data_IF_916018148987
#
_entry.id   IF_916018148987
#
_cell.length_a   1.000
_cell.length_b   1.000
_cell.length_c   1.000
_cell.angle_alpha   90.00
_cell.angle_beta   90.00
_cell.angle_gamma   90.00
#
_symmetry.space_group_name_H-M   'P 1'
#
loop_
_entity.id
_entity.type
_entity.pdbx_description
1 polymer ?
#
# COMPACT_ATOMS: atom_id res chain seq x y z
N UNK A 1 21.60 -59.93 -4.72
CA UNK A 1 21.93 -58.92 -6.18
C UNK A 1 21.86 -57.51 -5.71
N UNK A 2 22.78 -57.22 -5.01
CA UNK A 2 24.15 -56.15 -5.70
C UNK A 2 23.66 -54.93 -5.68
N UNK A 3 23.92 -54.23 -4.69
CA UNK A 3 24.53 -52.35 -5.13
C UNK A 3 25.04 -52.02 -6.24
N UNK A 4 25.13 -50.74 -7.09
CA UNK A 4 25.46 -50.17 -7.57
C UNK A 4 25.15 -48.73 -7.21
N UNK A 5 26.14 -48.55 -5.90
CA UNK A 5 26.68 -46.90 -5.84
C UNK A 5 27.16 -46.06 -7.03
N UNK A 6 27.03 -44.54 -6.94
CA UNK A 6 28.50 -44.20 -8.01
C UNK A 6 28.72 -42.72 -7.52
N UNK A 7 29.92 -42.24 -6.73
CA UNK A 7 30.17 -41.36 -6.36
C UNK A 7 31.34 -40.79 -6.87
N UNK A 8 31.11 -39.08 -7.00
CA UNK A 8 32.14 -38.17 -8.18
C UNK A 8 32.79 -37.45 -7.32
N UNK A 9 33.86 -37.49 -6.64
CA UNK A 9 34.93 -36.87 -6.58
C UNK A 9 35.96 -36.53 -7.15
N UNK A 10 36.05 -34.59 -7.45
CA UNK A 10 37.00 -34.06 -7.34
C UNK A 10 37.57 -32.41 -6.83
N UNK A 11 38.14 -32.84 -5.84
CA UNK A 11 39.58 -32.69 -6.54
C UNK A 11 40.14 -30.79 -6.47
N UNK A 12 40.46 -30.13 -5.60
CA UNK A 12 42.14 -29.19 -5.41
C UNK A 12 41.71 -28.09 -6.04
N UNK A 13 41.71 -27.19 -4.80
CA UNK A 13 42.80 -25.92 -5.05
C UNK A 13 43.76 -25.29 -5.90
N UNK A 14 43.96 -23.71 -6.18
CA UNK A 14 44.85 -23.57 -6.76
C UNK A 14 44.59 -21.91 -5.58
N UNK A 15 46.33 -22.03 -5.27
CA UNK A 15 46.70 -20.84 -4.60
C UNK A 15 47.52 -19.97 -5.75
N UNK A 16 47.92 -18.75 -5.09
CA UNK A 16 49.10 -18.08 -5.95
C UNK A 16 48.89 -16.70 -5.18
N UNK A 17 50.07 -16.36 -4.60
CA UNK A 17 50.54 -15.74 -3.99
C UNK A 17 51.18 -14.58 -4.70
N UNK A 18 52.15 -13.45 -3.35
CA UNK A 18 52.57 -12.53 -4.04
C UNK A 18 51.90 -11.00 -4.17
N UNK A 19 52.70 -9.94 -3.14
CA UNK A 19 53.78 -9.37 -2.95
C UNK A 19 53.52 -8.50 -1.77
N UNK A 20 55.35 -8.08 -1.13
CA UNK A 20 55.29 -7.89 0.00
C UNK A 20 56.15 -6.24 -0.74
N UNK A 21 55.77 -5.01 0.11
CA UNK A 21 56.14 -3.64 -0.04
C UNK A 21 56.10 -2.90 1.27
N UNK A 22 57.49 -2.30 1.45
CA UNK A 22 57.33 -1.86 3.39
C UNK A 22 57.32 -0.33 2.97
N UNK A 23 56.97 0.53 3.75
CA UNK A 23 56.72 1.44 4.65
C UNK A 23 56.77 3.16 3.79
N UNK A 24 56.29 3.92 4.39
CA UNK A 24 56.57 4.57 5.78
C UNK A 24 55.07 5.15 6.33
N UNK A 25 55.74 5.40 7.71
CA UNK A 25 54.57 6.17 8.76
C UNK A 25 54.42 7.51 8.27
N UNK A 26 53.19 8.05 7.99
CA UNK A 26 52.97 9.57 7.90
C UNK A 26 51.47 9.51 8.70
N UNK A 27 51.71 10.96 9.58
CA UNK A 27 50.51 11.39 10.44
C UNK A 27 49.58 11.92 9.38
N UNK A 28 48.36 11.76 9.73
CA UNK A 28 47.51 11.86 9.20
C UNK A 28 46.59 13.11 10.02
N UNK A 29 46.52 14.28 10.18
CA UNK A 29 45.71 15.31 10.49
C UNK A 29 44.67 15.12 9.91
N UNK A 30 43.51 15.04 11.00
CA UNK A 30 42.06 15.01 10.52
C UNK A 30 41.58 16.74 10.30
N UNK A 31 41.60 17.26 8.98
CA UNK A 31 40.93 18.21 8.73
C UNK A 31 39.88 18.11 7.50
N UNK A 32 38.58 17.93 8.41
CA UNK A 32 37.06 17.32 7.60
C UNK A 32 36.80 18.72 7.21
N UNK A 33 37.61 19.24 5.43
CA UNK A 33 36.23 20.56 5.21
C UNK A 33 35.84 19.72 4.19
N UNK A 34 34.40 20.18 4.17
CA UNK A 34 33.29 19.92 4.15
C UNK A 34 32.15 21.09 3.43
N UNK A 35 32.08 21.24 2.19
CA UNK A 35 31.01 22.50 1.73
C UNK A 35 29.61 22.29 2.36
N UNK A 36 29.43 23.85 2.44
CA UNK A 36 28.31 24.24 3.13
C UNK A 36 26.92 24.24 1.96
N UNK A 37 25.54 24.08 2.71
CA UNK A 37 24.23 24.11 2.18
C UNK A 37 23.45 24.43 3.13
N UNK A 38 23.30 26.17 3.17
CA UNK A 38 22.11 26.38 3.68
C UNK A 38 21.23 26.14 3.99
N UNK A 39 20.27 25.38 4.85
CA UNK A 39 18.28 25.41 4.50
C UNK A 39 18.54 25.99 6.35
N UNK A 40 17.19 26.53 6.43
CA UNK A 40 17.12 27.51 7.59
C UNK A 40 15.87 26.59 8.33
N UNK A 41 16.34 25.80 9.30
CA UNK A 41 15.40 25.38 9.79
C UNK A 41 15.58 26.08 11.14
N UNK A 42 14.18 26.58 11.70
CA UNK A 42 14.00 26.95 13.30
C UNK A 42 14.78 26.32 14.45
N UNK A 43 15.52 27.17 14.92
CA UNK A 43 16.40 26.78 16.10
C UNK A 43 15.64 26.07 17.42
N UNK A 44 15.58 24.99 17.43
CA UNK A 44 15.39 24.85 19.24
C UNK A 44 15.84 24.48 19.75
N UNK A 45 16.22 24.92 21.32
CA UNK A 45 17.34 24.37 21.90
C UNK A 45 16.91 23.07 21.91
N UNK A 46 18.42 21.86 21.61
CA UNK A 46 18.28 20.37 22.12
C UNK A 46 19.88 20.43 23.03
N UNK A 47 19.24 21.43 24.51
CA UNK A 47 20.24 21.13 25.58
C UNK A 47 19.84 18.89 25.67
N UNK A 48 21.16 18.49 26.05
CA UNK A 48 21.33 16.67 26.22
C UNK A 48 20.44 15.87 25.30
N UNK A 49 20.31 16.18 24.40
CA UNK A 49 19.51 15.12 23.41
C UNK A 49 18.29 14.52 23.19
N UNK A 50 17.42 14.93 24.40
CA UNK A 50 15.92 14.42 25.19
C UNK A 50 15.19 15.81 24.47
N UNK A 51 14.18 14.69 23.72
CA UNK A 51 12.65 15.54 23.00
C UNK A 51 12.10 15.94 23.90
N UNK A 52 11.83 17.19 24.43
CA UNK A 52 11.18 17.47 25.60
C UNK A 52 9.34 17.93 24.76
N UNK A 53 8.84 16.72 23.69
CA UNK A 53 7.51 17.13 23.53
C UNK A 53 7.11 18.03 22.53
N UNK A 54 6.27 18.02 21.90
CA UNK A 54 5.51 19.09 21.44
C UNK A 54 3.55 19.19 21.52
N UNK A 55 3.21 20.04 21.89
CA UNK A 55 1.78 19.96 22.01
C UNK A 55 1.10 19.43 20.90
N UNK A 56 0.04 18.31 20.89
CA UNK A 56 -0.35 17.38 20.35
C UNK A 56 -1.25 18.37 19.77
N UNK A 57 -1.26 18.80 18.48
CA UNK A 57 -2.15 20.17 17.57
C UNK A 57 -3.50 18.73 17.49
N UNK A 58 -4.32 19.53 17.54
CA UNK A 58 -5.61 18.99 17.03
C UNK A 58 -5.45 17.69 15.77
N UNK A 59 -5.76 16.96 15.48
CA UNK A 59 -6.11 15.74 14.29
C UNK A 59 -6.09 16.88 12.92
N UNK A 60 -5.68 16.91 12.00
CA UNK A 60 -5.99 17.91 10.82
C UNK A 60 -7.45 17.27 10.26
N UNK A 61 -8.23 17.90 10.23
CA UNK A 61 -9.61 17.48 9.89
C UNK A 61 -9.56 17.37 8.12
N UNK A 62 -10.12 16.10 7.87
CA UNK A 62 -10.15 15.89 6.19
C UNK A 62 -10.09 16.94 5.48
N UNK A 63 -9.28 17.07 4.21
CA UNK A 63 -9.20 17.89 3.33
C UNK A 63 -10.37 18.03 2.37
N UNK A 64 -10.90 19.39 1.73
CA UNK A 64 -11.98 19.64 1.47
C UNK A 64 -11.21 20.31 -0.17
N UNK A 65 -12.02 20.20 -0.84
CA UNK A 65 -11.74 20.67 -2.44
C UNK A 65 -11.17 22.22 -2.34
N UNK A 66 -11.59 23.29 -1.58
CA UNK A 66 -11.49 24.27 -1.21
C UNK A 66 -9.95 24.72 -0.75
N UNK A 67 -9.91 23.42 0.48
CA UNK A 67 -8.59 23.80 1.23
C UNK A 67 -7.21 22.92 0.85
N UNK A 68 -7.51 21.62 -0.13
CA UNK A 68 -7.03 20.84 -0.85
C UNK A 68 -5.65 22.10 -2.27
N UNK A 69 -4.19 21.43 -1.48
CA UNK A 69 -3.13 22.30 -2.86
C UNK A 69 -3.14 21.16 -3.83
N UNK A 70 -2.37 21.30 -4.95
CA UNK A 70 -2.01 20.68 -5.93
C UNK A 70 -1.32 19.46 -5.44
N UNK A 71 -1.53 18.06 -5.85
CA UNK A 71 -0.72 17.17 -5.67
C UNK A 71 -1.37 16.23 -4.36
N UNK A 72 -1.94 17.37 -3.70
CA UNK A 72 -3.20 16.48 -2.30
C UNK A 72 -4.17 16.01 -2.40
N UNK A 73 -4.74 14.60 -1.69
CA UNK A 73 -5.77 14.20 -1.79
C UNK A 73 -6.59 14.69 -0.77
N UNK A 74 -8.07 15.13 -1.41
CA UNK A 74 -9.18 15.53 -0.49
C UNK A 74 -10.39 14.76 -0.53
N UNK A 75 -11.50 14.77 -0.16
CA UNK A 75 -13.07 14.20 -0.02
C UNK A 75 -14.10 14.92 -0.76
N UNK A 76 -14.26 14.86 -1.64
CA UNK A 76 -15.48 15.90 -2.20
C UNK A 76 -16.78 15.41 -1.70
N UNK A 77 -17.30 14.39 -1.72
CA UNK A 77 -18.02 13.64 -1.28
C UNK A 77 -18.57 12.42 -0.48
N UNK A 78 -19.42 11.92 0.16
CA UNK A 78 -19.58 10.51 0.99
C UNK A 78 -20.48 10.00 0.56
N UNK A 79 -20.63 8.76 0.92
CA UNK A 79 -21.62 7.64 0.47
C UNK A 79 -21.90 6.77 1.09
N UNK A 80 -23.00 6.71 2.42
CA UNK A 80 -22.78 5.77 3.91
C UNK A 80 -21.11 5.36 4.15
N UNK A 81 -20.68 4.78 4.13
CA UNK A 81 -19.13 4.31 4.09
C UNK A 81 -18.13 4.30 3.10
N UNK A 82 -18.64 4.31 1.98
CA UNK A 82 -17.39 5.02 0.98
C UNK A 82 -17.70 6.13 1.13
N UNK A 83 -16.06 6.91 0.35
CA UNK A 83 -16.02 8.08 0.35
C UNK A 83 -14.88 8.49 -1.47
N UNK A 84 -15.72 9.17 -1.85
CA UNK A 84 -14.79 9.96 -2.88
C UNK A 84 -14.07 10.82 -2.91
N UNK A 85 -12.73 10.09 -2.91
CA UNK A 85 -11.81 11.05 -2.61
C UNK A 85 -10.93 11.23 -3.94
N UNK A 86 -9.93 12.29 -4.09
CA UNK A 86 -9.93 13.16 -5.68
C UNK A 86 -8.60 13.34 -5.13
N UNK A 87 -7.68 13.78 -6.04
CA UNK A 87 -6.65 14.38 -6.19
C UNK A 87 -6.65 15.72 -6.94
N UNK A 88 -6.04 16.46 -6.07
CA UNK A 88 -5.89 18.30 -6.57
C UNK A 88 -4.50 17.90 -7.64
N UNK A 89 -5.03 18.70 -8.70
CA UNK A 89 -4.41 18.88 -9.89
C UNK A 89 -4.39 20.34 -10.55
N UNK A 90 -3.80 20.66 -11.16
CA UNK A 90 -3.80 21.88 -11.30
C UNK A 90 -3.99 22.42 -12.28
N UNK A 91 -4.80 21.78 -13.55
CA UNK A 91 -5.63 22.20 -14.82
C UNK A 91 -7.02 21.54 -14.20
N UNK A 92 -7.65 21.62 -12.92
CA UNK A 92 -8.67 21.47 -12.57
C UNK A 92 -9.55 19.97 -12.81
N UNK A 93 -8.54 19.05 -13.57
CA UNK A 93 -9.34 17.55 -13.89
C UNK A 93 -8.82 16.34 -12.67
N UNK A 94 -9.43 17.05 -11.88
CA UNK A 94 -8.73 15.81 -10.55
C UNK A 94 -9.86 14.75 -10.78
N UNK A 95 -8.51 13.38 -10.37
CA UNK A 95 -8.76 12.48 -10.62
C UNK A 95 -9.80 11.94 -9.52
N UNK A 96 -10.67 10.78 -9.60
CA UNK A 96 -11.19 10.29 -8.43
C UNK A 96 -11.52 9.12 -7.83
N UNK A 97 -11.27 8.53 -6.89
CA UNK A 97 -11.42 7.23 -6.98
C UNK A 97 -12.40 6.70 -5.35
N UNK A 98 -13.02 6.27 -5.48
CA UNK A 98 -13.58 5.30 -4.47
C UNK A 98 -13.27 4.67 -3.15
N UNK A 99 -13.39 5.16 -2.05
CA UNK A 99 -12.35 4.60 -1.04
C UNK A 99 -13.55 4.18 0.22
N UNK A 100 -13.07 2.87 0.92
CA UNK A 100 -13.79 2.73 1.93
C UNK A 100 -12.71 2.13 2.74
N UNK A 101 -12.60 2.14 4.02
CA UNK A 101 -11.79 1.93 5.30
C UNK A 101 -12.69 0.61 5.59
N UNK A 102 -11.53 -0.72 5.86
CA UNK A 102 -12.20 -1.13 6.43
C UNK A 102 -12.13 -1.47 7.71
N UNK A 103 -12.66 -2.08 8.58
CA UNK A 103 -12.36 -2.13 10.27
C UNK A 103 -12.54 -3.72 10.63
N UNK A 104 -12.25 -4.11 11.61
CA UNK A 104 -12.46 -5.15 11.90
C UNK A 104 -13.43 -5.67 13.25
N UNK A 105 -13.93 -6.34 13.71
CA UNK A 105 -14.82 -6.10 14.81
C UNK A 105 -15.03 -5.43 16.17
N UNK A 106 -13.60 -5.26 16.66
CA UNK A 106 -13.05 -4.01 17.30
C UNK A 106 -12.96 -2.19 17.13
N UNK A 107 -13.51 -2.30 15.59
CA UNK A 107 -13.77 -0.95 15.55
C UNK A 107 -11.88 -0.44 14.88
N UNK A 108 -10.90 -1.49 15.02
CA UNK A 108 -9.48 -1.05 14.40
C UNK A 108 -9.86 -0.71 12.72
N UNK A 109 -9.02 -0.49 11.65
CA UNK A 109 -8.48 0.17 11.03
C UNK A 109 -7.79 -0.99 10.48
N UNK A 110 -8.02 -1.82 9.66
CA UNK A 110 -7.27 -3.20 9.43
C UNK A 110 -6.59 -2.81 7.73
N UNK A 111 -7.56 -2.57 6.96
CA UNK A 111 -7.33 -2.58 5.43
C UNK A 111 -8.19 -1.50 4.97
N UNK A 112 -8.11 -1.14 3.25
CA UNK A 112 -8.41 -0.31 2.70
C UNK A 112 -8.90 -0.91 1.14
N UNK A 113 -10.41 -0.69 0.38
CA UNK A 113 -10.54 -0.46 -0.53
C UNK A 113 -10.67 1.26 -1.84
N UNK A 114 -9.56 1.08 -2.62
CA UNK A 114 -10.10 2.32 -3.59
C UNK A 114 -10.07 1.99 -4.84
N UNK A 115 -11.76 2.22 -5.12
CA UNK A 115 -12.15 1.93 -7.02
C UNK A 115 -12.16 2.75 -7.46
N UNK A 116 -11.66 2.54 -8.89
CA UNK A 116 -12.25 3.03 -10.40
C UNK A 116 -12.60 2.67 -11.14
N UNK A 117 -13.65 2.95 -12.13
CA UNK A 117 -13.85 2.95 -13.30
C UNK A 117 -12.72 2.66 -14.41
N UNK A 118 -12.63 2.11 -15.49
CA UNK A 118 -11.99 1.62 -16.05
C UNK A 118 -12.77 1.85 -17.48
N UNK A 119 -11.88 2.33 -18.97
CA UNK A 119 -12.43 2.78 -20.00
C UNK A 119 -12.94 1.62 -20.87
N UNK A 120 -14.10 1.86 -22.01
CA UNK A 120 -14.49 0.28 -22.28
C UNK A 120 -13.73 -0.25 -23.07
N UNK A 121 -13.88 -1.25 -23.63
CA UNK A 121 -12.88 -2.46 -23.95
C UNK A 121 -11.94 -3.41 -23.53
N UNK A 122 -11.71 -3.09 -22.46
CA UNK A 122 -10.91 -4.19 -21.20
C UNK A 122 -12.36 -5.11 -20.86
N UNK A 123 -11.00 -6.26 -20.34
CA UNK A 123 -12.25 -7.31 -19.42
C UNK A 123 -12.79 -6.88 -18.61
N UNK A 124 -11.93 -5.87 -17.70
CA UNK A 124 -12.46 -5.31 -16.30
C UNK A 124 -12.91 -4.19 -16.84
N UNK A 125 -14.13 -3.79 -15.76
CA UNK A 125 -14.78 -2.73 -16.47
C UNK A 125 -14.41 -1.37 -14.90
N UNK A 126 -14.29 -2.57 -13.77
CA UNK A 126 -13.40 -1.48 -12.91
C UNK A 126 -11.80 -1.64 -12.19
N UNK A 127 -11.12 -1.40 -11.99
CA UNK A 127 -9.59 -1.34 -11.25
C UNK A 127 -10.01 -1.21 -9.81
N UNK A 128 -9.29 -1.80 -8.83
CA UNK A 128 -9.27 -1.44 -7.37
C UNK A 128 -7.90 -1.20 -7.01
N UNK A 129 -7.07 -0.90 -5.87
CA UNK A 129 -6.31 -1.26 -5.17
C UNK A 129 -6.77 -1.08 -3.87
N UNK A 130 -6.25 -2.38 -3.33
CA UNK A 130 -6.33 -2.91 -1.81
C UNK A 130 -5.23 -3.08 -1.24
N UNK A 131 -4.95 -2.49 0.30
CA UNK A 131 -4.19 -2.25 0.77
C UNK A 131 -4.36 -2.76 2.20
N UNK A 132 -3.83 -4.01 2.38
CA UNK A 132 -3.85 -4.98 3.32
C UNK A 132 -2.50 -4.65 4.33
N UNK A 133 -2.25 -5.09 5.74
CA UNK A 133 -1.48 -4.52 7.24
C UNK A 133 -0.01 -5.48 6.46
N UNK A 134 0.88 -4.65 6.63
CA UNK A 134 2.44 -5.05 6.86
C UNK A 134 1.65 -6.74 7.86
N UNK A 135 2.54 -7.55 7.40
CA UNK A 135 2.84 -9.07 8.19
C UNK A 135 1.48 -9.81 7.48
N UNK A 136 0.62 -9.93 6.55
CA UNK A 136 0.15 -10.13 5.56
C UNK A 136 0.87 -11.06 4.81
N UNK A 137 0.55 -12.98 5.17
CA UNK A 137 1.09 -13.89 4.39
C UNK A 137 0.55 -13.57 2.83
N UNK A 138 1.30 -13.30 2.34
CA UNK A 138 1.43 -13.36 0.55
C UNK A 138 1.03 -14.01 -0.14
N UNK A 139 1.44 -15.75 0.68
CA UNK A 139 0.96 -16.89 -0.51
C UNK A 139 -0.07 -17.34 -0.01
N UNK A 140 -0.78 -16.94 0.32
CA UNK A 140 -2.33 -17.52 0.56
C UNK A 140 -2.95 -16.24 -0.36
N UNK A 141 -2.59 -14.92 -0.63
CA UNK A 141 -3.20 -14.06 -1.03
C UNK A 141 -4.55 -13.30 -1.01
N UNK A 142 -5.04 -12.16 -1.27
CA UNK A 142 -6.08 -11.54 -1.02
C UNK A 142 -7.30 -12.52 -1.34
N UNK A 143 -8.32 -12.78 -0.11
CA UNK A 143 -9.83 -13.53 -1.08
C UNK A 143 -10.62 -12.18 -0.93
N UNK A 144 -11.91 -12.51 -2.11
CA UNK A 144 -13.15 -11.70 -2.53
C UNK A 144 -14.35 -11.85 -2.33
N UNK A 145 -15.26 -12.32 -1.81
CA UNK A 145 -17.08 -12.51 -1.96
C UNK A 145 -17.94 -11.83 -1.93
N UNK A 146 -18.14 -11.56 -2.99
CA UNK A 146 -19.70 -10.53 -2.82
C UNK A 146 -20.71 -11.35 -2.46
N UNK A 147 -22.02 -11.17 -1.53
CA UNK A 147 -22.78 -11.55 -1.02
C UNK A 147 -22.84 -12.89 -0.79
N UNK A 148 -21.35 -13.46 -0.13
CA UNK A 148 -21.14 -14.95 0.55
C UNK A 148 -21.25 -16.14 -1.10
N UNK A 149 -20.86 -15.58 -2.21
CA UNK A 149 -20.39 -16.31 -3.85
C UNK A 149 -19.24 -16.68 -3.66
N UNK A 150 -18.70 -17.53 -4.38
CA UNK A 150 -17.35 -18.64 -4.39
C UNK A 150 -16.72 -17.38 -3.87
N UNK A 151 -15.38 -17.17 -2.88
CA UNK A 151 -14.51 -16.24 -3.27
C UNK A 151 -13.39 -16.28 -4.25
N UNK A 152 -12.96 -15.42 -4.68
CA UNK A 152 -12.04 -15.31 -5.81
C UNK A 152 -10.88 -15.01 -4.99
N UNK A 153 -9.66 -15.35 -5.77
CA UNK A 153 -8.41 -14.84 -5.41
C UNK A 153 -7.48 -13.87 -6.21
N UNK A 154 -7.14 -13.30 -5.45
CA UNK A 154 -6.50 -11.64 -6.19
C UNK A 154 -5.02 -11.73 -5.58
N UNK A 155 -3.79 -11.60 -5.99
CA UNK A 155 -2.55 -12.22 -5.64
C UNK A 155 -1.86 -10.49 -5.33
N UNK A 156 -1.32 -10.74 -4.05
CA UNK A 156 -0.32 -9.24 -3.76
C UNK A 156 0.71 -9.54 -4.47
N UNK A 157 0.60 -7.79 -5.44
CA UNK A 157 1.57 -7.47 -6.12
C UNK A 157 2.78 -7.01 -5.57
N UNK A 158 2.71 -6.43 -4.29
CA UNK A 158 4.13 -5.78 -3.63
C UNK A 158 3.70 -5.56 -2.31
N UNK A 159 4.47 -5.24 -1.15
CA UNK A 159 4.25 -4.18 -0.31
C UNK A 159 5.48 -3.42 -0.21
N UNK A 160 4.62 -2.17 0.59
CA UNK A 160 5.49 -0.68 0.76
C UNK A 160 5.35 -0.83 2.08
N UNK A 161 5.46 0.85 2.99
CA UNK A 161 5.55 0.98 4.01
C UNK A 161 3.93 1.19 4.20
N UNK A 162 3.31 1.63 3.46
CA UNK A 162 1.68 1.81 3.37
C UNK A 162 0.73 0.60 3.98
N UNK A 163 1.02 -0.38 3.44
CA UNK A 163 0.88 -2.52 3.36
C UNK A 163 1.24 -2.90 2.25
N UNK A 164 0.35 -3.94 2.13
CA UNK A 164 0.75 -5.13 0.89
C UNK A 164 -0.80 -5.12 0.09
N UNK A 165 0.13 -4.55 -0.99
CA UNK A 165 -0.44 -3.82 -2.03
C UNK A 165 -1.31 -5.53 -3.03
N UNK A 166 -2.82 -5.28 -3.15
CA UNK A 166 -3.18 -5.90 -4.24
C UNK A 166 -4.04 -5.20 -4.85
N UNK A 167 -3.54 -5.56 -6.85
CA UNK A 167 -4.09 -4.65 -8.15
C UNK A 167 -5.16 -5.37 -8.70
N UNK A 168 -6.81 -5.47 -8.56
CA UNK A 168 -7.40 -6.00 -8.97
C UNK A 168 -8.53 -5.42 -9.89
N UNK A 169 -8.93 -6.47 -10.73
CA UNK A 169 -9.97 -6.04 -11.93
C UNK A 169 -11.33 -6.70 -11.75
N UNK A 170 -12.56 -5.68 -11.63
CA UNK A 170 -13.60 -6.05 -11.39
C UNK A 170 -14.36 -5.93 -12.97
N UNK A 171 -14.98 -7.89 -13.35
CA UNK A 171 -15.69 -7.37 -14.64
C UNK A 171 -16.88 -6.63 -14.15
N UNK A 172 -17.46 -6.46 -15.37
CA UNK A 172 -19.10 -5.53 -15.49
C UNK A 172 -20.37 -6.16 -14.67
N UNK A 173 -19.77 -7.80 -15.14
CA UNK A 173 -20.82 -8.63 -13.97
C UNK A 173 -21.17 -8.36 -12.37
N UNK A 174 -19.62 -8.01 -11.96
CA UNK A 174 -19.04 -8.22 -10.64
C UNK A 174 -19.50 -6.65 -10.15
N UNK A 175 -18.72 -5.97 -10.94
CA UNK A 175 -19.40 -4.64 -10.60
C UNK A 175 -21.06 -4.63 -10.51
N UNK A 176 -21.38 -5.06 -11.30
CA UNK A 176 -23.44 -5.07 -10.93
C UNK A 176 -23.85 -5.86 -9.67
N UNK A 177 -22.65 -6.53 -9.66
CA UNK A 177 -23.15 -7.26 -8.43
C UNK A 177 -22.65 -6.29 -6.60
N UNK A 178 -21.65 -5.95 -7.15
CA UNK A 178 -21.29 -4.74 -6.13
C UNK A 178 -22.68 -3.88 -5.96
N UNK A 179 -23.26 -3.38 -7.22
CA UNK A 179 -24.41 -2.27 -7.12
C UNK A 179 -25.67 -2.80 -6.52
N UNK A 180 -25.77 -4.50 -6.72
CA UNK A 180 -27.02 -4.97 -6.30
C UNK A 180 -26.31 -5.44 -5.02
N UNK A 181 -25.35 -5.83 -4.12
CA UNK A 181 -24.97 -6.66 -3.30
C UNK A 181 -25.57 -6.05 -1.87
N UNK A 182 -25.06 -6.35 -0.77
CA UNK A 182 -24.84 -6.20 0.29
C UNK A 182 -24.04 -6.05 0.84
N UNK A 183 -23.39 -6.89 0.80
CA UNK A 183 -22.00 -6.71 1.23
C UNK A 183 -21.03 -7.57 0.80
N UNK A 184 -19.89 -7.42 0.42
CA UNK A 184 -18.34 -8.14 0.29
C UNK A 184 -17.93 -8.39 1.47
N UNK A 185 -17.04 -9.69 1.29
CA UNK A 185 -16.17 -10.00 2.36
C UNK A 185 -14.83 -10.41 1.92
N UNK A 186 -13.54 -9.21 2.51
CA UNK A 186 -12.35 -9.68 2.69
C UNK A 186 -11.90 -10.28 2.85
N UNK A 187 -10.79 -11.24 2.94
CA UNK A 187 -10.14 -12.36 3.47
C UNK A 187 -8.49 -12.29 3.63
N UNK A 188 -8.16 -12.01 4.44
CA UNK A 188 -6.68 -12.05 4.53
C UNK A 188 -6.06 -12.89 6.03
N UNK A 189 -4.67 -13.28 5.61
CA UNK A 189 -4.69 -14.44 6.51
C UNK A 189 -3.10 -13.70 7.07
N UNK A 190 -2.93 -13.85 8.13
CA UNK A 190 -1.36 -13.26 9.34
C UNK A 190 -0.48 -13.59 9.19
N UNK A 191 0.55 -13.57 8.50
CA UNK A 191 2.04 -14.53 8.40
C UNK A 191 2.35 -14.72 9.91
N UNK A 192 2.09 -14.70 10.73
CA UNK A 192 2.43 -14.79 12.12
C UNK A 192 1.51 -15.79 12.83
N UNK A 193 0.12 -15.93 11.77
CA UNK A 193 -0.84 -17.08 12.29
C UNK A 193 -1.32 -17.33 10.94
N UNK A 194 -0.45 -18.35 10.23
CA UNK A 194 -1.13 -19.00 8.71
C UNK A 194 -2.60 -19.93 9.06
N UNK A 195 -3.02 -20.24 10.03
CA UNK A 195 -4.07 -21.04 10.43
C UNK A 195 -5.46 -20.24 10.26
N UNK A 196 -5.64 -18.55 11.09
CA UNK A 196 -6.07 -17.75 11.28
C UNK A 196 -6.27 -17.34 10.09
N UNK A 197 -7.62 -16.74 9.42
CA UNK A 197 -8.02 -15.77 8.95
C UNK A 197 -8.64 -14.82 9.88
N UNK A 198 -8.65 -13.30 8.97
CA UNK A 198 -9.05 -12.06 9.16
C UNK A 198 -10.17 -11.69 8.23
N UNK A 199 -11.83 -12.06 8.09
CA UNK A 199 -12.40 -11.65 7.65
C UNK A 199 -13.07 -10.15 7.84
N UNK A 200 -13.06 -9.34 6.50
CA UNK A 200 -13.39 -7.69 6.84
C UNK A 200 -14.69 -7.69 5.83
N UNK A 201 -15.35 -6.79 6.76
CA UNK A 201 -16.63 -6.79 6.10
C UNK A 201 -16.35 -5.00 5.15
N UNK A 202 -16.60 -5.51 3.31
CA UNK A 202 -16.88 -4.01 2.61
C UNK A 202 -18.49 -3.77 2.56
N UNK A 203 -18.78 -2.84 3.08
CA UNK A 203 -20.36 -2.54 2.77
C UNK A 203 -20.67 -2.08 1.40
N UNK A 204 -21.57 -2.64 0.81
CA UNK A 204 -22.00 -2.99 -0.77
C UNK A 204 -22.87 -1.46 -0.46
N UNK A 205 -23.91 -0.55 0.80
CA UNK A 205 -24.36 0.62 1.15
C UNK A 205 -23.82 1.37 0.43
N UNK A 206 -24.48 2.49 -0.35
CA UNK A 206 -23.51 3.79 -0.87
C UNK A 206 -22.76 3.18 -1.90
N UNK A 207 -22.27 1.84 -2.40
CA UNK A 207 -21.46 1.66 -3.39
C UNK A 207 -22.07 2.70 -5.04
N UNK A 208 -23.02 2.22 -5.36
CA UNK A 208 -23.65 2.42 -6.38
C UNK A 208 -23.75 3.98 -6.50
N UNK A 209 -24.07 5.02 -5.71
CA UNK A 209 -24.26 6.67 -5.94
C UNK A 209 -22.45 6.98 -5.52
N UNK A 210 -21.71 6.05 -5.20
CA UNK A 210 -20.22 6.69 -5.05
C UNK A 210 -19.69 6.17 -6.39
N UNK A 211 -20.16 4.86 -6.92
CA UNK A 211 -19.29 4.35 -8.36
C UNK A 211 -19.70 5.37 -9.45
N UNK A 212 -20.96 5.47 -8.96
CA UNK A 212 -21.12 6.60 -10.62
C UNK A 212 -21.19 7.84 -10.20
N UNK A 213 -20.85 8.71 -9.11
CA UNK A 213 -20.16 9.46 -8.75
C UNK A 213 -18.29 10.00 -9.69
N UNK A 214 -18.28 8.74 -9.13
CA UNK A 214 -16.32 9.06 -9.64
C UNK A 214 -16.61 8.49 -11.10
N UNK A 215 -17.25 7.72 -11.22
CA UNK A 215 -17.69 7.53 -13.11
C UNK A 215 -17.59 8.92 -13.71
N UNK A 216 -18.24 10.25 -13.10
CA UNK A 216 -18.18 11.41 -13.77
C UNK A 216 -17.18 12.02 -13.70
N UNK A 217 -15.89 11.72 -13.26
CA UNK A 217 -15.04 12.43 -13.22
C UNK A 217 -13.72 11.85 -13.94
N UNK A 218 -13.72 10.89 -14.39
CA UNK A 218 -12.68 10.17 -15.67
C UNK A 218 -12.62 11.26 -16.56
N UNK A 219 -11.22 11.43 -16.59
CA UNK A 219 -10.21 11.96 -18.10
C UNK A 219 -11.44 11.70 -19.20
N UNK A 220 -11.67 12.92 -19.68
CA UNK A 220 -12.13 12.40 -21.09
C UNK A 220 -10.84 12.07 -22.38
#
# INVERSE_FOLDING_TARGET
MSMTELPRTFALSFGLALALAAAPVLAQETTTEAPATEATAADAPVADGLNMGTEAGEPAAPLTQETAEVGQTYTLAAFELWEQRCTKMADGSDPCQLYQLLKDKDGNNVAEISMFPLPAGGQAAAGATIIAPLETLLTANLLLAIDGTKPKIYPFTFCAQIGCIARVGFTAEEVNQFKKGAKATMTIIPAAAPDQKVDLDVSLKGFTAGYDAVATTLPK
#
